data_IF_544080822469
#
_entry.id   IF_544080822469
#
_cell.length_a   1.000
_cell.length_b   1.000
_cell.length_c   1.000
_cell.angle_alpha   90.00
_cell.angle_beta   90.00
_cell.angle_gamma   90.00
#
_symmetry.space_group_name_H-M   'P 1'
#
loop_
_entity.id
_entity.type
_entity.pdbx_description
1 polymer ?
#
# COMPACT_ATOMS: atom_id res chain seq x y z
N UNK A 1 -27.72 -13.92 -3.64
CA UNK A 1 -27.51 -12.65 -2.59
C UNK A 1 -27.77 -11.47 -3.12
N UNK A 2 -28.34 -10.82 -2.24
CA UNK A 2 -28.98 -9.21 -2.98
C UNK A 2 -27.90 -8.10 -2.88
N UNK A 3 -27.60 -7.23 -3.79
CA UNK A 3 -26.38 -6.42 -3.82
C UNK A 3 -26.19 -5.52 -2.71
N UNK A 4 -27.25 -5.44 -1.76
CA UNK A 4 -26.92 -4.03 -1.04
C UNK A 4 -26.44 -5.44 0.21
N UNK A 5 -26.92 -6.65 0.45
CA UNK A 5 -26.27 -7.50 1.25
C UNK A 5 -25.20 -7.78 1.53
N UNK A 6 -24.46 -8.08 -0.09
CA UNK A 6 -23.18 -7.92 -0.35
C UNK A 6 -22.01 -6.89 0.24
N UNK A 7 -22.50 -5.75 -0.02
CA UNK A 7 -21.76 -4.38 0.20
C UNK A 7 -21.97 -4.58 1.52
N UNK A 8 -23.19 -4.46 2.15
CA UNK A 8 -22.98 -4.32 3.75
C UNK A 8 -21.75 -5.35 4.11
N UNK A 9 -21.63 -7.17 3.76
CA UNK A 9 -20.70 -7.57 4.29
C UNK A 9 -19.39 -7.38 4.07
N UNK A 10 -19.08 -6.82 2.95
CA UNK A 10 -18.14 -6.38 2.41
C UNK A 10 -17.35 -4.87 3.60
N UNK A 11 -18.40 -3.76 3.58
CA UNK A 11 -18.39 -3.11 4.57
C UNK A 11 -17.70 -3.50 5.88
N UNK A 12 -18.76 -4.00 6.87
CA UNK A 12 -18.40 -4.66 7.82
C UNK A 12 -16.87 -5.22 7.91
N UNK A 13 -16.75 -5.96 7.11
CA UNK A 13 -14.90 -6.71 7.01
C UNK A 13 -13.98 -5.78 6.94
N UNK A 14 -14.28 -4.58 5.81
CA UNK A 14 -13.50 -3.45 5.50
C UNK A 14 -13.42 -2.57 7.26
N UNK A 15 -14.60 -2.59 7.97
CA UNK A 15 -14.60 -1.88 8.82
C UNK A 15 -14.02 -2.81 10.32
N UNK A 16 -13.66 -3.42 9.95
CA UNK A 16 -13.38 -4.53 10.91
C UNK A 16 -11.75 -4.44 11.36
N UNK A 17 -10.92 -4.35 9.42
CA UNK A 17 -9.41 -4.40 9.44
C UNK A 17 -9.23 -2.97 9.42
N UNK A 18 -10.08 -1.59 9.11
CA UNK A 18 -9.94 -0.63 9.51
C UNK A 18 -9.70 0.04 11.03
N UNK A 19 -10.19 -0.73 11.67
CA UNK A 19 -10.53 -0.61 13.16
C UNK A 19 -9.35 -1.02 14.09
N UNK A 20 -8.52 -2.53 13.16
CA UNK A 20 -7.82 -3.18 14.03
C UNK A 20 -6.74 -3.33 13.11
N UNK A 21 -6.40 -2.86 12.02
CA UNK A 21 -5.17 -2.70 11.54
C UNK A 21 -4.90 -1.21 11.28
N UNK A 22 -5.54 -0.69 9.87
CA UNK A 22 -5.54 0.95 9.40
C UNK A 22 -5.13 1.89 10.22
N UNK A 23 -6.22 1.92 11.45
CA UNK A 23 -5.83 2.96 12.43
C UNK A 23 -4.57 2.71 13.81
N UNK A 24 -4.40 1.44 14.17
CA UNK A 24 -3.96 2.01 14.95
C UNK A 24 -2.20 1.55 14.21
N UNK A 25 -2.26 1.14 12.75
CA UNK A 25 -1.09 1.19 12.24
C UNK A 25 -0.47 2.86 11.69
N UNK A 26 -1.52 4.04 11.65
CA UNK A 26 -1.63 5.66 11.72
C UNK A 26 -0.58 5.93 13.44
N UNK A 27 -1.19 5.67 14.29
CA UNK A 27 -0.71 5.72 15.53
C UNK A 27 0.55 5.24 15.38
N UNK A 28 0.90 4.27 15.13
CA UNK A 28 2.35 3.85 15.42
C UNK A 28 3.33 4.51 14.26
N UNK A 29 3.29 4.80 13.19
CA UNK A 29 3.21 5.86 11.69
C UNK A 29 3.41 7.47 13.02
N UNK A 30 2.74 7.72 13.43
CA UNK A 30 2.80 9.13 14.21
C UNK A 30 3.97 8.82 15.52
N UNK A 31 3.68 7.74 16.50
CA UNK A 31 4.72 7.59 17.47
C UNK A 31 6.11 7.52 16.86
N UNK A 32 6.41 7.14 15.93
CA UNK A 32 7.76 6.54 14.87
C UNK A 32 8.85 7.83 14.31
N UNK A 33 7.45 8.56 13.60
CA UNK A 33 8.07 9.20 11.86
C UNK A 33 9.59 9.61 12.61
N UNK A 34 9.13 10.98 14.25
CA UNK A 34 10.46 11.49 14.48
C UNK A 34 11.67 10.40 14.81
N UNK A 35 11.06 9.39 15.15
CA UNK A 35 12.48 8.52 15.78
C UNK A 35 12.58 7.81 14.99
N UNK A 36 12.43 6.77 14.00
CA UNK A 36 13.21 6.02 12.75
C UNK A 36 13.21 7.14 11.32
N UNK A 37 12.31 7.73 11.21
CA UNK A 37 12.68 8.65 9.92
C UNK A 37 11.68 8.00 9.00
N UNK A 38 11.49 8.81 7.94
CA UNK A 38 10.93 8.31 6.97
C UNK A 38 11.18 7.47 5.68
N UNK A 39 12.22 7.33 5.81
CA UNK A 39 12.63 6.02 4.84
C UNK A 39 13.03 4.87 5.69
N UNK A 40 13.12 4.41 6.82
CA UNK A 40 13.33 3.78 7.67
C UNK A 40 11.84 3.31 7.64
N UNK A 41 10.95 3.52 8.06
CA UNK A 41 9.58 3.41 8.07
C UNK A 41 8.78 2.93 6.94
N UNK A 42 8.94 3.62 5.50
CA UNK A 42 8.49 3.14 4.25
C UNK A 42 9.31 2.37 3.45
N UNK A 43 10.62 1.76 3.75
CA UNK A 43 11.09 0.48 3.84
C UNK A 43 10.90 -0.79 4.31
N UNK A 44 10.65 -0.46 5.93
CA UNK A 44 10.07 -1.54 6.44
C UNK A 44 8.68 -2.10 6.12
N UNK A 45 7.79 -0.83 6.03
CA UNK A 45 6.25 -1.21 5.68
C UNK A 45 5.87 -2.10 4.18
N UNK A 46 7.08 -1.45 2.95
CA UNK A 46 7.00 -2.16 1.93
C UNK A 46 7.72 -3.82 2.00
N UNK A 47 8.84 -3.96 3.01
CA UNK A 47 9.15 -5.19 3.09
C UNK A 47 7.71 -6.34 3.83
N UNK A 48 7.47 -5.72 4.98
CA UNK A 48 6.31 -6.39 5.70
C UNK A 48 5.31 -6.66 4.58
N UNK A 49 4.69 -5.59 3.95
CA UNK A 49 3.68 -6.00 2.52
C UNK A 49 4.00 -6.59 1.60
N UNK A 50 5.55 -6.71 1.13
CA UNK A 50 5.78 -8.02 0.66
C UNK A 50 5.66 -9.20 1.39
N UNK A 51 6.51 -9.77 2.15
CA UNK A 51 6.08 -10.59 3.18
C UNK A 51 5.28 -11.23 3.24
N UNK A 52 4.04 -10.34 3.37
CA UNK A 52 2.66 -10.44 4.44
C UNK A 52 1.95 -11.43 2.96
N UNK A 53 2.34 -10.53 1.77
CA UNK A 53 1.49 -10.63 0.48
C UNK A 53 1.92 -11.89 0.10
N UNK A 54 3.13 -12.67 0.16
CA UNK A 54 3.49 -13.73 -0.58
C UNK A 54 3.13 -14.58 0.41
N UNK A 55 3.43 -14.41 1.64
CA UNK A 55 2.84 -15.65 2.99
C UNK A 55 1.38 -15.58 2.59
N UNK A 56 0.39 -14.64 1.97
CA UNK A 56 -0.66 -15.08 1.59
C UNK A 56 -0.97 -15.92 0.20
N UNK A 57 -0.55 -15.39 -0.52
CA UNK A 57 0.01 -15.56 -1.93
C UNK A 57 0.20 -17.21 -2.10
N UNK A 58 1.42 -17.40 -1.79
CA UNK A 58 2.07 -19.32 -2.31
C UNK A 58 0.87 -20.28 -1.61
N UNK A 59 0.90 -20.31 -0.14
CA UNK A 59 -0.19 -21.05 0.33
C UNK A 59 -1.59 -21.43 -0.25
N UNK A 60 -1.83 -19.95 -0.69
CA UNK A 60 -3.18 -19.32 -1.18
C UNK A 60 -4.78 -20.58 -1.34
N UNK A 61 -3.83 -21.96 -1.61
CA UNK A 61 -4.78 -23.04 -1.80
C UNK A 61 -5.29 -23.38 0.06
N UNK A 62 -4.10 -23.77 0.71
CA UNK A 62 -4.69 -23.76 2.27
C UNK A 62 -5.48 -22.94 3.26
N UNK A 63 -5.31 -21.53 2.33
CA UNK A 63 -5.75 -20.64 2.88
C UNK A 63 -7.64 -20.06 3.36
N UNK A 64 -7.85 -20.60 1.54
CA UNK A 64 -9.24 -21.02 1.07
C UNK A 64 -10.15 -22.11 2.14
N UNK A 65 -9.08 -23.25 2.70
CA UNK A 65 -9.52 -23.72 3.34
C UNK A 65 -10.46 -23.25 5.14
N UNK A 66 -11.48 -23.37 4.71
CA UNK A 66 -12.59 -23.25 6.09
C UNK A 66 -12.16 -23.03 7.55
N UNK A 67 -11.08 -23.80 7.78
CA UNK A 67 -10.10 -24.12 8.80
C UNK A 67 -9.31 -22.29 9.36
N UNK A 68 -8.93 -22.30 8.22
CA UNK A 68 -7.87 -21.41 7.81
C UNK A 68 -8.21 -20.29 7.61
N UNK A 69 -9.25 -19.78 7.66
CA UNK A 69 -9.43 -18.41 6.94
C UNK A 69 -9.68 -17.27 8.18
N UNK A 70 -9.75 -17.70 9.67
CA UNK A 70 -9.18 -16.46 10.62
C UNK A 70 -7.76 -16.18 10.34
N UNK A 71 -6.49 -17.19 9.89
CA UNK A 71 -5.13 -16.73 9.82
C UNK A 71 -5.17 -16.13 8.32
N UNK A 72 -5.57 -15.97 7.86
CA UNK A 72 -5.56 -15.11 6.15
C UNK A 72 -5.93 -13.80 6.46
N UNK A 73 -7.16 -13.38 7.41
CA UNK A 73 -7.66 -12.36 7.65
C UNK A 73 -6.61 -11.91 8.44
N UNK A 74 -5.76 -12.60 9.41
CA UNK A 74 -5.26 -12.16 10.34
C UNK A 74 -3.66 -11.56 9.56
N UNK A 75 -3.48 -12.04 8.58
CA UNK A 75 -2.44 -11.96 7.39
C UNK A 75 -2.42 -10.75 6.42
N UNK A 76 -3.74 -10.98 5.94
CA UNK A 76 -4.28 -9.46 5.34
C UNK A 76 -4.16 -8.28 5.91
N UNK A 77 -4.69 -8.46 7.45
CA UNK A 77 -4.90 -7.07 8.28
C UNK A 77 -3.30 -7.04 8.90
N UNK A 78 -2.24 -7.43 8.53
CA UNK A 78 -1.01 -6.90 9.06
C UNK A 78 -0.24 -6.46 7.73
N UNK A 79 -0.75 -6.71 6.79
CA UNK A 79 -0.54 -5.59 5.56
C UNK A 79 -0.80 -4.58 5.77
N UNK A 80 -2.42 -4.48 5.96
CA UNK A 80 -2.88 -2.85 6.15
C UNK A 80 -2.03 -2.52 7.40
N UNK A 81 -1.89 -2.82 8.14
CA UNK A 81 -1.01 -2.56 9.71
C UNK A 81 -0.15 -1.62 8.86
N UNK A 82 0.77 -2.44 8.35
CA UNK A 82 2.19 -2.20 7.54
C UNK A 82 2.38 -1.37 6.69
N UNK A 83 1.16 -0.96 6.06
CA UNK A 83 0.37 -0.23 4.99
C UNK A 83 0.72 1.17 5.39
N UNK A 84 -0.08 1.38 6.78
CA UNK A 84 -0.42 2.13 7.61
C UNK A 84 0.75 3.11 7.90
N UNK A 85 1.29 1.49 9.15
CA UNK A 85 3.06 1.84 9.35
C UNK A 85 3.39 1.38 8.40
N UNK A 86 3.75 2.58 7.37
CA UNK A 86 4.73 2.84 6.40
C UNK A 86 4.36 3.72 4.99
N UNK A 87 4.57 3.04 3.89
CA UNK A 87 4.61 3.76 2.65
C UNK A 87 3.46 4.78 2.43
N UNK A 88 1.74 4.18 3.31
CA UNK A 88 0.46 4.73 3.23
C UNK A 88 0.52 6.61 3.62
N UNK A 89 1.67 6.24 4.98
CA UNK A 89 1.41 7.84 5.57
C UNK A 89 2.82 8.37 5.08
N UNK A 90 4.20 7.86 4.59
CA UNK A 90 5.33 7.91 4.23
C UNK A 90 5.43 9.03 2.95
N UNK A 91 4.65 8.04 1.99
CA UNK A 91 5.05 8.49 0.70
C UNK A 91 3.45 9.82 0.39
N UNK A 92 2.93 10.25 1.70
CA UNK A 92 2.19 11.61 1.51
C UNK A 92 3.74 12.71 2.44
N UNK A 93 3.37 12.43 3.49
CA UNK A 93 4.40 13.12 3.99
C UNK A 93 6.37 13.42 3.16
N UNK A 94 6.83 12.82 2.79
CA UNK A 94 8.00 13.01 1.70
C UNK A 94 8.13 14.05 1.05
N UNK A 95 7.09 14.28 -0.18
CA UNK A 95 6.73 15.08 -0.91
C UNK A 95 6.89 16.62 -0.35
N UNK A 96 6.53 16.52 0.58
CA UNK A 96 6.15 17.98 1.24
C UNK A 96 7.13 18.57 2.24
N UNK A 97 7.90 17.54 2.84
CA UNK A 97 9.35 17.55 3.43
C UNK A 97 11.07 17.61 2.20
N UNK A 98 10.60 17.06 1.27
CA UNK A 98 11.91 17.31 0.27
C UNK A 98 11.70 18.42 -0.58
N UNK A 99 10.64 18.80 -0.75
CA UNK A 99 10.49 19.58 -2.42
C UNK A 99 10.66 21.26 -1.88
N UNK A 100 11.11 22.14 -2.40
CA UNK A 100 11.76 23.01 -2.32
C UNK A 100 10.77 24.30 -1.61
N UNK A 101 10.28 25.03 -1.15
CA UNK A 101 9.05 26.16 -0.84
C UNK A 101 8.60 26.40 -2.33
N UNK A 102 9.08 27.12 -2.95
CA UNK A 102 8.94 27.59 -4.47
C UNK A 102 7.42 26.46 -5.22
N UNK A 103 8.55 25.65 -5.37
CA UNK A 103 7.89 24.17 -5.75
C UNK A 103 7.21 23.08 -5.31
N UNK A 104 6.51 23.29 -4.12
CA UNK A 104 6.40 22.17 -3.24
C UNK A 104 5.01 22.10 -3.67
N UNK A 105 4.14 22.95 -3.83
CA UNK A 105 2.77 22.54 -4.37
C UNK A 105 2.57 21.67 -5.53
N UNK A 106 3.13 22.66 -6.67
CA UNK A 106 3.47 21.63 -7.92
C UNK A 106 4.05 20.26 -7.88
N UNK A 107 5.16 19.98 -7.42
CA UNK A 107 5.54 18.83 -6.91
C UNK A 107 4.74 17.70 -6.18
N UNK A 108 4.37 18.42 -5.22
CA UNK A 108 3.38 17.51 -4.17
C UNK A 108 2.05 17.16 -4.68
N UNK A 109 1.79 17.74 -6.03
CA UNK A 109 0.55 18.00 -7.00
C UNK A 109 0.80 16.84 -7.72
N UNK A 110 1.64 16.42 -8.38
CA UNK A 110 2.39 15.17 -9.36
C UNK A 110 2.36 14.28 -8.92
N UNK A 111 2.83 14.17 -7.24
CA UNK A 111 3.16 12.78 -6.76
C UNK A 111 1.79 12.14 -6.39
N UNK A 112 0.98 13.55 -5.96
CA UNK A 112 -0.29 12.96 -5.37
C UNK A 112 -1.34 12.46 -6.60
N UNK A 113 -1.20 13.57 -7.84
CA UNK A 113 -1.97 12.83 -8.95
C UNK A 113 -1.36 11.27 -9.64
N UNK A 114 -0.02 10.99 -9.57
CA UNK A 114 0.07 9.80 -9.96
C UNK A 114 -0.27 8.76 -8.88
N UNK A 115 -0.11 9.17 -7.42
CA UNK A 115 -0.39 8.31 -6.69
C UNK A 115 -2.09 7.55 -6.99
N UNK A 116 -3.06 8.85 -7.25
CA UNK A 116 -4.53 8.81 -7.41
C UNK A 116 -4.47 7.53 -9.10
N UNK A 117 -3.58 8.25 -10.03
CA UNK A 117 -3.29 7.04 -11.04
C UNK A 117 -2.98 6.22 -10.90
N UNK A 118 -2.65 5.35 -9.85
CA UNK A 118 -1.83 4.31 -9.73
C UNK A 118 -3.19 3.94 -8.89
N UNK A 119 -3.57 4.16 -7.94
CA UNK A 119 -4.57 3.90 -7.04
C UNK A 119 -5.99 3.17 -8.39
N UNK A 120 -6.89 4.15 -9.57
CA UNK A 120 -7.15 3.36 -10.99
C UNK A 120 -6.92 2.67 -10.96
N UNK A 121 -5.82 2.40 -11.66
CA UNK A 121 -4.80 1.00 -12.59
C UNK A 121 -5.33 -0.12 -11.66
N UNK A 122 -4.53 0.24 -9.82
CA UNK A 122 -4.81 -0.88 -8.83
C UNK A 122 -6.06 -1.66 -8.82
N UNK A 123 -7.05 -0.31 -8.64
CA UNK A 123 -8.63 -1.02 -8.69
C UNK A 123 -9.11 -2.11 -9.45
N UNK A 124 -8.99 -0.84 -10.56
CA UNK A 124 -9.83 -2.14 -12.47
C UNK A 124 -8.52 -3.16 -12.61
N UNK A 125 -7.47 -2.58 -11.93
CA UNK A 125 -6.16 -3.78 -13.19
C UNK A 125 -6.67 -5.01 -11.63
N UNK A 126 -6.62 -5.06 -10.63
CA UNK A 126 -7.21 -6.01 -9.81
C UNK A 126 -8.20 -6.72 -9.77
N UNK A 127 -9.24 -5.88 -10.15
CA UNK A 127 -10.66 -6.47 -10.36
C UNK A 127 -10.44 -7.27 -12.00
N UNK A 128 -9.87 -7.21 -12.60
CA UNK A 128 -9.54 -7.95 -13.59
C UNK A 128 -8.87 -9.06 -13.96
N UNK A 129 -8.05 -8.72 -13.39
CA UNK A 129 -6.60 -9.60 -13.06
C UNK A 129 -7.21 -10.89 -12.24
N UNK A 130 -7.66 -10.59 -11.10
CA UNK A 130 -7.93 -11.55 -10.31
C UNK A 130 -9.51 -12.87 -10.57
N UNK A 131 -9.99 -12.20 -11.76
CA UNK A 131 -11.18 -13.04 -12.27
C UNK A 131 -10.32 -14.63 -12.42
N UNK A 132 -11.07 -15.77 -12.49
CA UNK A 132 -11.16 -17.17 -12.58
C UNK A 132 -10.18 -17.31 -14.48
N UNK A 133 -9.25 -17.92 -14.15
CA UNK A 133 -8.54 -18.31 -15.40
C UNK A 133 -9.69 -19.22 -15.92
N UNK A 134 -10.60 -19.87 -15.71
CA UNK A 134 -11.35 -20.59 -16.57
C UNK A 134 -12.33 -19.81 -17.08
N UNK A 135 -13.02 -19.75 -18.05
CA UNK A 135 -14.14 -18.91 -18.64
C UNK A 135 -15.38 -19.33 -18.18
N UNK A 136 -15.81 -20.51 -17.69
CA UNK A 136 -17.05 -20.96 -16.83
C UNK A 136 -17.42 -20.34 -15.54
N UNK A 137 -15.77 -19.77 -14.98
CA UNK A 137 -16.27 -19.21 -13.79
C UNK A 137 -15.95 -18.29 -13.36
N UNK A 138 -16.05 -17.28 -14.51
CA UNK A 138 -15.90 -15.65 -14.97
C UNK A 138 -17.20 -15.23 -14.31
N UNK A 139 -16.93 -13.80 -13.22
CA UNK A 139 -18.03 -13.19 -13.66
C UNK A 139 -18.29 -12.57 -14.89
N UNK A 140 -19.91 -12.57 -14.82
CA UNK A 140 -20.92 -11.97 -15.97
C UNK A 140 -20.38 -10.27 -16.74
N UNK A 141 -19.85 -10.34 -18.12
CA UNK A 141 -19.39 -9.51 -18.33
C UNK A 141 -17.44 -9.10 -18.19
N UNK A 142 -16.99 -9.85 -17.45
CA UNK A 142 -15.49 -10.23 -17.20
C UNK A 142 -14.47 -10.81 -18.07
N UNK A 143 -13.59 -11.03 -18.88
CA UNK A 143 -12.58 -11.73 -19.28
C UNK A 143 -12.08 -12.74 -18.11
N UNK A 144 -11.49 -13.68 -19.10
CA UNK A 144 -10.44 -14.76 -18.02
C UNK A 144 -9.45 -14.03 -17.56
N UNK A 145 -8.99 -14.00 -16.00
CA UNK A 145 -8.09 -13.08 -15.33
C UNK A 145 -7.20 -14.16 -15.28
N UNK A 146 -6.00 -13.86 -14.32
CA UNK A 146 -5.05 -15.00 -13.90
C UNK A 146 -5.36 -15.62 -12.73
N UNK A 147 -6.12 -15.08 -12.07
CA UNK A 147 -6.46 -15.65 -10.87
C UNK A 147 -6.19 -14.65 -9.57
N UNK A 148 -6.76 -15.38 -8.64
CA UNK A 148 -6.53 -14.29 -7.58
C UNK A 148 -5.43 -14.60 -6.63
N UNK A 149 -4.89 -16.34 -6.61
CA UNK A 149 -3.53 -16.10 -6.16
C UNK A 149 -2.46 -15.77 -7.52
N UNK A 150 -2.17 -15.40 -8.77
CA UNK A 150 -1.24 -14.53 -9.24
C UNK A 150 -1.64 -13.07 -9.26
N UNK A 151 -2.75 -12.76 -8.96
CA UNK A 151 -2.83 -11.58 -9.01
C UNK A 151 -1.98 -10.97 -7.23
N UNK A 152 -2.26 -11.96 -6.29
CA UNK A 152 -1.83 -11.92 -4.90
C UNK A 152 -0.13 -11.26 -5.36
N UNK A 153 0.39 -12.58 -5.99
CA UNK A 153 2.03 -13.11 -6.13
C UNK A 153 2.37 -11.06 -6.88
N UNK A 154 1.57 -10.88 -7.89
CA UNK A 154 1.44 -8.92 -8.96
C UNK A 154 1.45 -8.72 -7.77
N UNK A 155 0.77 -8.04 -6.96
CA UNK A 155 0.81 -7.35 -6.05
C UNK A 155 1.78 -7.94 -4.62
N UNK A 156 2.17 -8.55 -4.61
CA UNK A 156 3.69 -8.73 -4.01
C UNK A 156 5.09 -8.24 -4.25
N UNK A 157 4.94 -8.36 -5.68
CA UNK A 157 6.07 -8.30 -6.23
C UNK A 157 5.74 -6.21 -6.58
N UNK A 158 4.81 -5.67 -6.70
CA UNK A 158 4.77 -4.30 -6.66
C UNK A 158 4.93 -3.65 -5.74
N UNK A 159 5.02 -4.17 -4.39
CA UNK A 159 5.28 -4.21 -2.79
C UNK A 159 6.89 -3.89 -2.70
N UNK A 160 7.49 -4.91 -3.24
CA UNK A 160 8.66 -5.03 -3.46
C UNK A 160 9.50 -3.98 -4.43
N UNK A 161 9.00 -4.03 -5.61
CA UNK A 161 9.40 -2.51 -6.50
C UNK A 161 8.92 -1.43 -5.81
N UNK A 162 8.12 -1.10 -5.14
CA UNK A 162 7.96 0.12 -4.30
C UNK A 162 9.23 0.10 -3.10
N UNK A 163 9.75 -1.11 -2.18
CA UNK A 163 10.84 -0.92 -1.47
C UNK A 163 11.86 -0.85 -2.38
N UNK A 164 12.28 -1.00 -3.35
CA UNK A 164 13.60 -0.64 -4.22
C UNK A 164 13.54 0.54 -4.83
N UNK A 165 12.36 1.38 -5.18
CA UNK A 165 12.10 3.03 -5.69
C UNK A 165 12.52 3.69 -4.28
N UNK A 166 12.32 2.88 -2.73
CA UNK A 166 12.42 3.34 -1.61
C UNK A 166 13.92 4.34 -1.34
N UNK A 167 14.97 3.38 -1.95
CA UNK A 167 16.34 3.89 -1.91
C UNK A 167 16.48 5.01 -2.76
N UNK A 168 15.70 5.56 -3.71
CA UNK A 168 15.73 6.51 -4.40
C UNK A 168 15.08 7.99 -3.89
N UNK A 169 14.71 7.66 -2.51
CA UNK A 169 13.89 8.49 -1.95
C UNK A 169 15.08 9.01 -0.63
N UNK A 170 15.37 11.03 -0.67
CA UNK A 170 16.37 11.18 0.65
C UNK A 170 15.83 10.85 1.66
N UNK A 171 16.29 10.70 3.05
CA UNK A 171 15.51 11.35 3.67
C UNK A 171 15.82 12.61 4.85
N UNK A 172 14.34 12.82 4.81
CA UNK A 172 14.25 14.43 5.20
C UNK A 172 14.42 14.75 7.07
N UNK A 173 14.46 13.11 7.53
CA UNK A 173 14.42 13.71 8.79
C UNK A 173 15.76 14.41 9.37
N UNK A 174 15.39 15.63 10.11
CA UNK A 174 16.84 16.19 11.04
C UNK A 174 17.09 17.69 9.93
N UNK A 175 16.49 17.26 8.82
CA UNK A 175 17.40 18.58 8.03
C UNK A 175 16.36 19.57 7.68
N UNK A 176 16.95 20.54 7.64
CA UNK A 176 16.07 21.78 7.23
C UNK A 176 15.58 21.62 5.39
N UNK A 177 14.91 22.23 5.16
CA UNK A 177 14.32 22.56 3.44
C UNK A 177 15.08 22.96 2.72
N UNK A 178 16.17 24.01 3.28
CA UNK A 178 16.72 24.58 2.54
C UNK A 178 18.10 23.86 2.00
N UNK A 179 18.56 22.91 3.44
CA UNK A 179 19.55 22.30 3.42
C UNK A 179 19.25 20.72 2.50
N UNK A 180 17.97 20.61 2.42
CA UNK A 180 17.29 19.43 1.14
C UNK A 180 17.56 20.05 -0.43
N UNK A 181 16.48 21.32 -0.38
CA UNK A 181 16.80 22.09 -1.59
C UNK A 181 18.26 22.27 -2.14
N UNK A 182 19.09 22.94 -1.34
CA UNK A 182 20.39 22.90 -1.48
C UNK A 182 20.44 24.96 -1.68
N UNK A 183 19.38 25.15 -0.95
CA UNK A 183 19.08 27.15 -1.79
C UNK A 183 20.10 27.53 -0.38
N UNK A 184 20.88 27.07 0.33
CA UNK A 184 22.01 27.55 1.11
C UNK A 184 22.91 27.75 0.69
N UNK A 185 23.35 26.27 -0.11
CA UNK A 185 24.68 26.85 -0.82
C UNK A 185 24.57 28.12 -2.46
N UNK A 186 23.26 28.66 -2.29
CA UNK A 186 23.07 29.21 -3.31
C UNK A 186 23.38 30.60 -2.98
N UNK A 187 23.76 30.96 -1.59
CA UNK A 187 23.77 32.45 -0.87
C UNK A 187 25.17 32.30 -0.99
N UNK A 188 26.35 31.78 -0.83
CA UNK A 188 27.72 31.76 -0.53
C UNK A 188 28.66 31.91 -2.05
#
# INVERSE_FOLDING_TARGET
>A
MNGIHEVFMIARAQTLIALCSTVPGYWFTVAFIDIMGRFAIQLMGFFMMTVFMFAIAFPYNHWIKPDNRIGFVVMYSLTFFFANFGPNATTFIVPAEIFPARLRSTCHGISAATGKAGAIVGAFGFLYAAQPQDKTKTDAGYPPGIGVKNSLIMLGVINFVGMLFTFLVPEPKGKSLEELSGETEAEK
#
